data_IF_011218577452
#
_entry.id   IF_011218577452
#
_cell.length_a   1.000
_cell.length_b   1.000
_cell.length_c   1.000
_cell.angle_alpha   90.00
_cell.angle_beta   90.00
_cell.angle_gamma   90.00
#
_symmetry.space_group_name_H-M   'P 1'
#
loop_
_entity.id
_entity.type
_entity.pdbx_description
1 polymer ?
#
# COMPACT_ATOMS: atom_id res chain seq x y z
N UNK A 1 -62.55 38.05 7.99
CA UNK A 1 -61.51 38.35 6.73
C UNK A 1 -61.22 37.10 6.35
N UNK A 2 -61.68 36.54 4.62
CA UNK A 2 -61.41 35.18 4.36
C UNK A 2 -60.11 35.01 4.34
N UNK A 3 -59.54 33.82 4.24
CA UNK A 3 -58.40 33.17 4.42
C UNK A 3 -57.82 33.01 2.44
N UNK A 4 -58.63 33.90 1.69
CA UNK A 4 -57.83 33.92 0.15
C UNK A 4 -56.03 34.05 -0.27
N UNK A 5 -55.93 34.21 1.06
CA UNK A 5 -54.30 34.22 0.99
C UNK A 5 -53.47 32.83 1.19
N UNK A 6 -54.48 31.90 1.97
CA UNK A 6 -53.81 30.59 2.08
C UNK A 6 -53.81 29.62 1.06
N UNK A 7 -54.19 29.66 0.03
CA UNK A 7 -54.53 29.27 -1.39
C UNK A 7 -53.21 28.92 -1.81
N UNK A 8 -53.02 30.67 -2.34
CA UNK A 8 -51.39 30.72 -2.92
C UNK A 8 -50.00 30.57 -2.51
N UNK A 9 -50.61 30.55 -1.01
CA UNK A 9 -49.05 29.94 0.17
C UNK A 9 -49.11 28.64 0.09
N UNK A 10 -50.00 27.71 0.39
CA UNK A 10 -49.56 26.13 0.18
C UNK A 10 -49.42 25.93 -1.52
N UNK A 11 -49.79 26.24 -2.40
CA UNK A 11 -49.57 25.95 -3.85
C UNK A 11 -47.91 25.89 -3.94
N UNK A 12 -47.21 27.56 -3.50
CA UNK A 12 -46.35 27.50 -3.81
C UNK A 12 -44.97 26.55 -2.60
N UNK A 13 -45.74 26.34 -1.42
CA UNK A 13 -45.35 25.45 -0.72
C UNK A 13 -45.22 24.22 -1.25
N UNK A 14 -46.20 23.24 -1.44
CA UNK A 14 -46.16 22.11 -2.25
C UNK A 14 -45.53 22.18 -3.33
N UNK A 15 -45.12 23.70 -4.74
CA UNK A 15 -44.49 23.48 -5.38
C UNK A 15 -43.07 23.11 -4.93
N UNK A 16 -42.43 24.18 -4.15
CA UNK A 16 -41.05 24.11 -3.35
C UNK A 16 -40.91 22.61 -3.17
N UNK A 17 -41.96 21.88 -2.47
CA UNK A 17 -41.41 20.69 -1.89
C UNK A 17 -41.34 19.81 -3.15
N UNK A 18 -42.47 19.57 -4.37
CA UNK A 18 -42.13 18.49 -5.09
C UNK A 18 -41.09 19.28 -6.01
N UNK A 19 -40.00 20.19 -6.47
CA UNK A 19 -38.77 20.49 -7.06
C UNK A 19 -37.62 20.05 -6.24
N UNK A 20 -37.96 20.28 -4.65
CA UNK A 20 -36.80 20.01 -3.56
C UNK A 20 -36.74 18.39 -3.56
N UNK A 21 -37.84 17.42 -3.90
CA UNK A 21 -37.87 16.03 -3.59
C UNK A 21 -37.25 15.33 -4.93
N UNK A 22 -37.75 16.32 -6.27
CA UNK A 22 -36.90 16.09 -7.35
C UNK A 22 -35.46 15.95 -7.47
N UNK A 23 -35.15 17.25 -7.23
CA UNK A 23 -33.07 17.57 -6.93
C UNK A 23 -32.63 16.33 -6.14
N UNK A 24 -33.51 15.94 -4.89
CA UNK A 24 -33.00 15.03 -3.91
C UNK A 24 -32.82 13.64 -4.68
N UNK A 25 -33.96 13.27 -5.28
CA UNK A 25 -33.90 12.11 -6.08
C UNK A 25 -32.72 11.88 -7.05
N UNK A 26 -32.52 12.91 -8.04
CA UNK A 26 -31.55 13.23 -9.35
C UNK A 26 -29.85 13.30 -8.43
N UNK A 27 -29.68 13.70 -7.59
CA UNK A 27 -28.68 13.17 -6.46
C UNK A 27 -28.28 11.79 -6.41
N UNK A 28 -29.38 10.98 -6.08
CA UNK A 28 -29.24 9.85 -5.82
C UNK A 28 -29.41 8.46 -6.64
N UNK A 29 -29.57 8.87 -8.20
CA UNK A 29 -29.58 8.49 -9.34
C UNK A 29 -27.99 8.90 -9.98
N UNK A 30 -27.21 9.45 -9.48
CA UNK A 30 -26.31 9.28 -10.18
C UNK A 30 -25.48 7.95 -9.83
N UNK A 31 -24.99 7.37 -10.72
CA UNK A 31 -24.40 5.91 -10.59
C UNK A 31 -22.75 6.10 -9.78
N UNK A 32 -22.65 5.77 -8.47
CA UNK A 32 -21.38 6.04 -7.53
C UNK A 32 -20.70 4.92 -8.06
N UNK A 33 -19.41 5.38 -8.09
CA UNK A 33 -18.33 4.60 -8.88
C UNK A 33 -18.42 3.00 -7.85
N UNK A 34 -18.13 2.20 -8.56
CA UNK A 34 -18.26 0.96 -7.67
C UNK A 34 -16.92 -0.05 -8.05
N UNK A 35 -16.40 -0.70 -6.82
CA UNK A 35 -15.46 -1.53 -7.65
C UNK A 35 -15.99 -2.93 -8.19
N UNK A 36 -15.32 -3.49 -8.80
CA UNK A 36 -15.38 -4.74 -9.84
C UNK A 36 -15.47 -5.96 -8.03
N UNK A 37 -16.75 -6.86 -8.24
CA UNK A 37 -16.68 -7.96 -7.26
C UNK A 37 -15.06 -8.60 -7.48
N UNK A 38 -15.25 -9.04 -6.40
CA UNK A 38 -13.88 -9.78 -5.92
C UNK A 38 -12.23 -8.85 -6.47
N UNK A 39 -12.74 -7.45 -6.83
CA UNK A 39 -11.45 -6.55 -7.21
C UNK A 39 -10.44 -6.91 -5.80
N UNK A 40 -8.67 -6.82 -6.20
CA UNK A 40 -7.60 -6.68 -5.51
C UNK A 40 -6.57 -6.21 -6.12
N UNK A 41 -6.02 -5.83 -5.24
CA UNK A 41 -4.93 -4.80 -5.24
C UNK A 41 -3.89 -5.98 -5.72
N UNK A 42 -3.01 -6.09 -6.89
CA UNK A 42 -1.97 -6.66 -7.22
C UNK A 42 -0.83 -5.88 -7.84
N UNK A 43 0.41 -6.53 -7.51
CA UNK A 43 1.83 -5.84 -8.31
C UNK A 43 1.85 -6.44 -9.66
N UNK A 44 2.22 -5.34 -10.49
CA UNK A 44 2.27 -6.17 -11.78
C UNK A 44 3.56 -6.72 -11.46
N UNK A 45 4.28 -7.54 -12.48
CA UNK A 45 5.92 -7.90 -12.64
C UNK A 45 6.67 -6.94 -12.70
N UNK A 46 7.63 -7.23 -11.48
CA UNK A 46 8.94 -6.62 -11.69
C UNK A 46 9.99 -7.12 -12.11
N UNK A 47 10.98 -6.48 -12.36
CA UNK A 47 12.79 -6.70 -12.81
C UNK A 47 13.35 -7.12 -11.46
N UNK A 48 13.84 -8.00 -11.49
CA UNK A 48 14.70 -8.83 -10.59
C UNK A 48 16.41 -8.19 -10.71
N UNK A 49 16.65 -7.84 -11.40
CA UNK A 49 17.92 -6.95 -11.92
C UNK A 49 17.86 -6.11 -11.25
N UNK A 50 17.28 -5.10 -11.56
CA UNK A 50 16.72 -4.05 -11.11
C UNK A 50 16.67 -3.80 -9.84
N UNK A 51 15.85 -4.73 -9.68
CA UNK A 51 15.10 -4.57 -7.98
C UNK A 51 17.03 -5.35 -6.79
N UNK A 52 17.41 -5.82 -7.98
CA UNK A 52 19.14 -5.97 -7.08
C UNK A 52 19.63 -5.14 -7.00
N UNK A 53 19.93 -3.94 -8.15
CA UNK A 53 20.17 -2.71 -8.03
C UNK A 53 19.56 -1.96 -6.77
N UNK A 54 18.08 -1.77 -6.79
CA UNK A 54 17.38 -0.85 -5.82
C UNK A 54 17.68 -1.49 -4.76
N UNK A 55 17.93 -2.58 -4.14
CA UNK A 55 18.50 -3.02 -3.17
C UNK A 55 19.76 -2.94 -2.07
N UNK A 56 20.67 -2.75 -3.28
CA UNK A 56 22.08 -2.29 -2.88
C UNK A 56 22.62 -0.48 -2.78
N UNK A 57 21.70 0.18 -3.43
CA UNK A 57 21.38 1.51 -3.79
C UNK A 57 20.50 1.76 -2.29
N UNK A 58 19.61 1.29 -2.22
CA UNK A 58 19.08 1.44 -0.64
C UNK A 58 19.71 1.22 0.36
N UNK A 59 21.29 0.55 0.47
CA UNK A 59 21.68 -0.34 1.90
C UNK A 59 21.13 -1.26 2.66
N UNK A 60 20.07 -1.99 1.49
CA UNK A 60 19.34 -2.62 2.66
C UNK A 60 20.14 -4.21 2.66
N UNK A 61 21.27 -3.98 2.52
CA UNK A 61 22.43 -5.27 2.94
C UNK A 61 22.68 -4.26 4.39
N UNK A 62 23.03 -4.09 4.96
CA UNK A 62 23.29 -3.55 6.05
C UNK A 62 22.71 -3.73 6.86
N UNK A 63 21.59 -4.22 7.18
CA UNK A 63 20.66 -4.52 7.89
C UNK A 63 20.19 -6.05 7.67
N UNK A 64 19.90 -6.08 6.44
CA UNK A 64 19.44 -7.68 5.91
C UNK A 64 20.21 -8.83 5.64
N UNK A 65 20.63 -9.73 5.98
CA UNK A 65 20.53 -10.78 5.57
C UNK A 65 20.67 -11.45 4.28
N UNK A 66 21.34 -11.24 2.88
CA UNK A 66 21.35 -11.73 1.81
C UNK A 66 22.05 -12.95 1.49
N UNK A 67 22.34 -13.31 0.12
CA UNK A 67 23.13 -14.20 -0.87
C UNK A 67 23.72 -13.41 -1.80
N UNK A 68 23.64 -12.29 -1.94
CA UNK A 68 24.12 -11.60 -2.97
C UNK A 68 25.54 -11.26 -2.51
N UNK A 69 26.71 -11.57 -3.61
CA UNK A 69 28.36 -11.29 -3.54
C UNK A 69 28.30 -10.31 -3.66
N UNK A 70 29.29 -9.84 -2.59
CA UNK A 70 29.77 -8.32 -2.47
C UNK A 70 28.83 -7.15 -1.89
N UNK A 71 27.72 -7.66 -1.26
CA UNK A 71 27.15 -6.62 -0.15
C UNK A 71 27.69 -6.60 1.14
N UNK A 72 27.77 -5.96 1.77
CA UNK A 72 27.82 -5.66 2.96
C UNK A 72 26.73 -6.64 4.01
N UNK A 73 27.42 -7.89 4.56
CA UNK A 73 26.18 -8.31 5.40
C UNK A 73 25.75 -7.68 6.68
N UNK A 74 25.12 -7.59 7.81
CA UNK A 74 24.89 -7.09 9.09
C UNK A 74 25.91 -7.51 10.10
N UNK A 75 26.40 -6.98 11.01
CA UNK A 75 27.08 -7.59 12.51
C UNK A 75 25.93 -7.88 12.83
N UNK A 76 25.95 -8.81 13.82
CA UNK A 76 25.08 -9.43 14.60
C UNK A 76 24.82 -8.56 15.38
N UNK A 77 23.65 -7.74 16.26
CA UNK A 77 23.29 -7.17 16.65
C UNK A 77 21.61 -6.14 16.86
N UNK A 78 21.64 -5.20 17.83
CA UNK A 78 20.57 -4.30 18.52
C UNK A 78 19.97 -3.54 16.52
N UNK A 79 20.70 -3.95 15.32
CA UNK A 79 20.10 -2.94 14.22
C UNK A 79 19.96 -3.90 12.98
N UNK A 80 20.69 -5.05 13.04
CA UNK A 80 19.94 -6.42 12.31
C UNK A 80 18.36 -6.40 12.36
N UNK A 81 18.58 -7.08 10.75
CA UNK A 81 16.22 -7.30 10.73
C UNK A 81 16.50 -8.39 10.21
N UNK A 82 15.59 -9.52 9.96
CA UNK A 82 15.04 -10.68 9.98
C UNK A 82 16.03 -10.82 8.46
N UNK A 83 16.57 -12.18 8.35
CA UNK A 83 17.30 -12.94 7.74
C UNK A 83 16.77 -12.79 6.32
N UNK A 84 16.77 -12.25 5.37
CA UNK A 84 15.38 -12.39 4.26
C UNK A 84 15.79 -13.70 3.26
N UNK A 85 17.02 -14.65 3.41
CA UNK A 85 17.42 -15.84 2.78
C UNK A 85 16.22 -17.01 3.15
N UNK A 86 15.29 -16.44 4.04
CA UNK A 86 14.52 -17.73 4.66
C UNK A 86 13.19 -17.17 4.96
N UNK A 87 12.63 -17.85 3.44
CA UNK A 87 11.34 -17.96 3.53
C UNK A 87 10.58 -16.67 3.13
N UNK A 88 11.03 -15.74 2.80
CA UNK A 88 10.52 -14.44 2.34
C UNK A 88 10.27 -14.42 1.05
N UNK A 89 11.11 -15.52 -0.45
CA UNK A 89 10.29 -15.61 -1.17
C UNK A 89 9.17 -16.58 -1.17
N UNK A 90 8.52 -17.00 -0.36
CA UNK A 90 7.02 -17.32 -0.46
C UNK A 90 5.69 -16.18 0.01
N UNK A 91 6.36 -14.97 0.31
CA UNK A 91 5.37 -14.20 1.13
C UNK A 91 4.71 -13.56 -0.32
N UNK A 92 3.39 -13.24 0.00
CA UNK A 92 2.30 -12.46 -1.04
C UNK A 92 3.42 -11.29 -1.56
N UNK A 93 2.92 -11.06 -2.65
CA UNK A 93 4.13 -9.93 -3.29
C UNK A 93 3.43 -8.87 -2.76
N UNK A 94 2.26 -8.18 -2.84
CA UNK A 94 1.67 -6.96 -1.95
C UNK A 94 2.25 -6.94 -0.06
N UNK A 95 2.45 -7.65 0.20
CA UNK A 95 2.74 -8.20 1.37
C UNK A 95 4.54 -7.83 1.77
N UNK A 96 4.96 -8.21 0.60
CA UNK A 96 6.36 -7.66 0.93
C UNK A 96 6.45 -6.11 0.45
N UNK A 97 5.71 -5.74 -0.45
CA UNK A 97 6.06 -4.08 -0.64
C UNK A 97 5.01 -3.54 0.46
N UNK A 98 4.34 -3.85 1.24
CA UNK A 98 3.51 -3.48 2.20
C UNK A 98 4.40 -3.27 3.68
N UNK A 99 5.10 -4.45 3.56
CA UNK A 99 6.36 -4.71 4.93
C UNK A 99 8.04 -3.58 4.65
N UNK A 100 8.11 -3.54 3.53
CA UNK A 100 8.83 -2.25 2.83
C UNK A 100 8.50 -0.98 3.11
N UNK A 101 6.92 -0.28 2.82
CA UNK A 101 7.18 0.74 3.27
C UNK A 101 6.39 1.05 4.40
N UNK A 102 5.83 -0.02 4.98
CA UNK A 102 5.20 -0.19 6.51
C UNK A 102 6.11 -0.50 7.46
N UNK A 103 7.34 -0.80 7.35
CA UNK A 103 8.11 -1.81 7.98
C UNK A 103 7.68 -1.74 9.62
N UNK A 104 7.57 -0.64 10.26
CA UNK A 104 6.89 -0.12 11.44
C UNK A 104 5.67 -0.87 11.65
N UNK A 105 5.13 -1.35 11.12
CA UNK A 105 3.93 -1.70 11.46
C UNK A 105 3.84 -3.54 11.19
N UNK A 106 4.80 -4.13 9.90
CA UNK A 106 4.44 -5.42 9.07
C UNK A 106 5.71 -5.63 8.88
N UNK A 107 5.96 -6.61 9.91
CA UNK A 107 6.94 -7.35 9.74
C UNK A 107 6.72 -9.06 9.85
N UNK A 108 7.12 -9.73 9.16
CA UNK A 108 6.49 -11.40 8.53
C UNK A 108 7.45 -11.80 10.18
N UNK A 109 8.65 -11.64 10.64
CA UNK A 109 9.06 -12.49 11.73
C UNK A 109 8.68 -11.93 12.95
N UNK A 110 7.53 -12.46 13.89
CA UNK A 110 7.46 -12.21 15.06
C UNK A 110 8.53 -12.21 16.62
N UNK A 111 9.39 -12.08 16.20
CA UNK A 111 10.60 -11.80 17.26
C UNK A 111 11.00 -10.28 16.88
N UNK A 112 10.29 -9.54 15.68
CA UNK A 112 10.98 -8.27 15.24
C UNK A 112 9.77 -7.07 16.34
N UNK A 113 9.98 -6.84 17.07
CA UNK A 113 8.91 -5.85 17.47
C UNK A 113 8.30 -4.92 16.75
N UNK A 114 7.28 -4.68 17.22
CA UNK A 114 6.17 -3.66 16.00
C UNK A 114 5.50 -2.71 17.00
N UNK A 115 6.62 -2.15 17.38
CA UNK A 115 6.46 -0.48 18.15
C UNK A 115 6.39 0.17 16.97
N UNK A 116 5.70 0.95 16.93
CA UNK A 116 5.72 2.52 15.36
C UNK A 116 7.01 3.52 15.66
N UNK A 117 7.41 3.26 16.64
CA UNK A 117 8.67 4.15 17.13
C UNK A 117 9.91 3.46 17.19
N UNK A 118 9.86 2.41 16.95
CA UNK A 118 11.44 1.43 17.47
C UNK A 118 11.78 0.88 16.07
N UNK A 119 11.09 0.46 14.95
CA UNK A 119 11.43 0.08 13.92
C UNK A 119 12.87 0.32 13.41
N UNK A 120 13.88 0.09 13.85
CA UNK A 120 15.01 0.00 12.99
C UNK A 120 15.36 0.56 11.73
N UNK A 121 14.56 -0.01 10.84
CA UNK A 121 14.07 0.37 9.33
C UNK A 121 13.82 1.28 8.48
N UNK A 122 14.64 2.13 8.11
CA UNK A 122 14.05 3.60 7.41
C UNK A 122 12.52 3.48 6.52
N UNK A 123 12.41 4.99 7.08
CA UNK A 123 11.28 4.71 6.10
C UNK A 123 11.14 5.42 4.42
N UNK A 124 11.19 4.00 3.89
CA UNK A 124 11.30 3.82 2.67
C UNK A 124 10.90 4.54 1.64
N UNK A 125 9.03 4.53 2.08
CA UNK A 125 8.32 4.82 1.04
C UNK A 125 8.31 6.59 1.01
N UNK A 126 9.16 6.94 1.11
CA UNK A 126 9.82 8.56 0.93
C UNK A 126 11.03 8.43 -0.19
N UNK A 127 11.96 7.23 -0.28
CA UNK A 127 12.89 7.39 -1.17
C UNK A 127 12.72 6.19 -2.79
N UNK A 128 11.92 5.71 -2.49
CA UNK A 128 11.26 4.48 -3.34
C UNK A 128 10.44 4.97 -4.52
N UNK A 129 10.52 4.92 -5.48
CA UNK A 129 9.54 4.88 -6.58
C UNK A 129 9.13 3.88 -6.31
N UNK A 130 7.34 3.81 -7.21
CA UNK A 130 6.70 3.18 -7.28
C UNK A 130 7.19 1.43 -8.24
N UNK A 131 8.28 2.07 -8.89
CA UNK A 131 8.81 1.03 -9.93
C UNK A 131 9.37 0.35 -8.96
N UNK A 132 10.68 1.01 -8.03
CA UNK A 132 11.80 0.62 -7.77
C UNK A 132 11.38 -0.38 -6.28
N UNK A 133 10.18 -0.39 -6.10
CA UNK A 133 9.42 -1.13 -4.94
C UNK A 133 9.01 -2.28 -5.51
N UNK A 134 8.44 -2.63 -6.91
CA UNK A 134 8.24 -3.62 -7.29
C UNK A 134 8.92 -4.24 -8.01
N UNK A 135 10.56 -3.39 -8.73
CA UNK A 135 11.41 -4.33 -8.95
C UNK A 135 12.23 -5.22 -7.86
N UNK A 136 12.43 -4.45 -6.41
CA UNK A 136 12.64 -4.86 -5.58
C UNK A 136 11.81 -5.95 -4.60
N UNK A 137 10.53 -5.93 -4.72
CA UNK A 137 9.79 -7.30 -4.95
C UNK A 137 9.89 -7.67 -5.57
N UNK A 138 10.10 -8.16 -6.64
CA UNK A 138 10.54 -9.29 -7.63
C UNK A 138 11.92 -9.89 -7.29
N UNK A 139 13.00 -9.39 -6.77
CA UNK A 139 14.04 -9.53 -6.50
C UNK A 139 14.00 -10.10 -5.29
N UNK A 140 13.28 -10.06 -4.39
CA UNK A 140 13.01 -11.03 -2.67
C UNK A 140 12.67 -11.72 -3.32
N UNK A 141 11.85 -12.36 -4.50
CA UNK A 141 11.03 -13.36 -4.52
C UNK A 141 11.91 -14.03 -5.55
N UNK A 142 13.01 -14.42 -5.75
CA UNK A 142 13.91 -15.20 -6.11
C UNK A 142 14.29 -16.44 -5.11
N UNK A 143 14.32 -17.69 -5.16
CA UNK A 143 14.42 -18.47 -4.25
C UNK A 143 15.89 -18.38 -3.67
N UNK A 144 16.80 -17.78 -4.80
CA UNK A 144 18.70 -17.26 -4.54
C UNK A 144 18.14 -15.66 -5.11
N UNK A 145 18.36 -14.98 -3.54
CA UNK A 145 18.25 -13.46 -4.09
C UNK A 145 20.02 -13.72 -4.94
N UNK A 146 19.88 -13.97 -6.21
CA UNK A 146 21.18 -13.72 -7.25
C UNK A 146 20.49 -13.21 -8.23
N UNK A 147 20.37 -11.96 -8.94
CA UNK A 147 19.94 -11.65 -10.17
C UNK A 147 20.44 -12.44 -11.24
N UNK A 148 19.46 -13.02 -11.76
CA UNK A 148 20.14 -14.01 -13.45
C UNK A 148 20.53 -12.96 -14.27
N UNK A 149 21.77 -13.48 -14.63
CA UNK A 149 22.67 -12.84 -15.63
C UNK A 149 22.08 -12.34 -16.62
#
# INVERSE_FOLDING_TARGET
MEKKWLVPVVLVAAGVLVIGIALIQELNLRPQAQLPEGWTFTLPQGDATAGRNTFIKMECGACHKSTLPGVREPEDGKWAGPDLTVGYNTLPDAYLAESIIRAHTKVADPTYHRNPDQAGMGKYNRYLTVKELIDLVAFLKQPTQVAQK
#
